data_IF_417069569553
#
_entry.id   IF_417069569553
#
_cell.length_a   1.000
_cell.length_b   1.000
_cell.length_c   1.000
_cell.angle_alpha   90.00
_cell.angle_beta   90.00
_cell.angle_gamma   90.00
#
_symmetry.space_group_name_H-M   'P 1'
#
loop_
_entity.id
_entity.type
_entity.pdbx_description
1 polymer ?
#
# COMPACT_ATOMS: atom_id res chain seq x y z
N UNK A 1 -30.67 -8.72 -8.24
CA UNK A 1 -29.62 -7.62 -7.73
C UNK A 1 -28.33 -7.86 -8.62
N UNK A 2 -28.37 -6.32 -9.03
CA UNK A 2 -27.67 -6.27 -10.43
C UNK A 2 -25.99 -6.65 -10.17
N UNK A 3 -25.36 -7.52 -10.81
CA UNK A 3 -24.11 -7.56 -11.08
C UNK A 3 -22.89 -6.07 -10.85
N UNK A 4 -22.29 -6.27 -9.66
CA UNK A 4 -21.77 -4.86 -9.91
C UNK A 4 -20.26 -5.41 -10.83
N UNK A 5 -20.31 -5.12 -11.70
CA UNK A 5 -19.54 -4.98 -12.78
C UNK A 5 -17.99 -4.70 -12.16
N UNK A 6 -17.12 -5.47 -12.12
CA UNK A 6 -15.36 -5.21 -11.47
C UNK A 6 -14.83 -3.89 -12.54
N UNK A 7 -15.08 -4.46 -13.86
CA UNK A 7 -14.64 -3.70 -15.16
C UNK A 7 -15.14 -2.00 -14.87
N UNK A 8 -16.47 -1.59 -15.02
CA UNK A 8 -17.08 -0.71 -14.84
C UNK A 8 -16.35 0.20 -13.65
N UNK A 9 -16.09 -0.58 -12.80
CA UNK A 9 -15.73 0.28 -11.26
C UNK A 9 -14.20 0.21 -11.73
N UNK A 10 -13.53 -0.52 -12.13
CA UNK A 10 -12.16 -0.28 -12.37
C UNK A 10 -12.06 1.37 -13.50
N UNK A 11 -12.67 1.30 -14.53
CA UNK A 11 -12.61 2.13 -15.64
C UNK A 11 -12.72 3.39 -14.93
N UNK A 12 -13.84 3.82 -13.95
CA UNK A 12 -14.05 4.71 -12.97
C UNK A 12 -13.55 4.92 -12.35
N UNK A 13 -12.71 4.10 -11.51
CA UNK A 13 -11.10 4.47 -10.66
C UNK A 13 -10.45 4.98 -11.52
N UNK A 14 -9.61 4.59 -12.58
CA UNK A 14 -8.78 4.78 -13.28
C UNK A 14 -9.59 6.37 -14.12
N UNK A 15 -10.38 6.81 -14.25
CA UNK A 15 -10.79 7.83 -14.75
C UNK A 15 -10.73 8.98 -13.57
N UNK A 16 -10.75 8.60 -12.51
CA UNK A 16 -10.75 9.35 -11.25
C UNK A 16 -9.58 9.77 -10.97
N UNK A 17 -8.36 8.71 -11.20
CA UNK A 17 -6.70 8.61 -11.24
C UNK A 17 -6.39 9.64 -11.92
N UNK A 18 -6.78 9.51 -13.21
CA UNK A 18 -6.59 10.45 -15.07
C UNK A 18 -7.07 11.65 -14.16
N UNK A 19 -8.02 11.93 -14.09
CA UNK A 19 -8.43 13.62 -13.75
C UNK A 19 -8.07 14.05 -12.57
N UNK A 20 -6.86 14.04 -11.23
CA UNK A 20 -6.34 14.26 -10.41
C UNK A 20 -4.86 14.18 -10.73
N UNK A 21 -4.51 13.73 -12.41
CA UNK A 21 -3.13 13.61 -12.72
C UNK A 21 -2.12 13.09 -12.12
N UNK A 22 -2.70 11.89 -11.95
CA UNK A 22 -2.05 10.24 -11.03
C UNK A 22 -1.15 9.95 -11.82
N UNK A 23 -0.14 10.08 -11.54
CA UNK A 23 1.01 8.80 -12.72
C UNK A 23 0.29 7.01 -12.61
N UNK A 24 -0.40 7.24 -13.38
CA UNK A 24 -0.91 5.62 -13.34
C UNK A 24 0.27 4.46 -13.58
N UNK A 25 1.40 4.70 -14.52
CA UNK A 25 2.33 3.94 -14.40
C UNK A 25 2.64 3.45 -13.20
N UNK A 26 2.63 4.37 -11.68
CA UNK A 26 3.44 3.99 -10.97
C UNK A 26 2.18 3.73 -9.24
N UNK A 27 1.43 3.85 -9.81
CA UNK A 27 0.25 3.07 -8.85
C UNK A 27 -0.99 2.18 -9.81
N UNK A 28 -0.82 1.23 -8.90
CA UNK A 28 -2.02 0.09 -9.48
C UNK A 28 -2.94 -0.14 -8.62
N UNK A 29 -4.45 -0.63 -9.60
CA UNK A 29 -5.32 -0.64 -8.43
C UNK A 29 -5.86 -1.71 -9.36
N UNK A 30 -6.56 -2.44 -8.42
CA UNK A 30 -7.86 -3.29 -8.26
C UNK A 30 -9.22 -3.68 -7.44
N UNK A 31 -10.24 -3.84 -7.89
CA UNK A 31 -11.84 -4.07 -7.51
C UNK A 31 -12.46 -5.38 -7.32
N UNK A 32 -12.54 -5.95 -6.08
CA UNK A 32 -12.95 -6.87 -5.53
C UNK A 32 -14.01 -6.98 -4.70
N UNK A 33 -14.92 -8.03 -4.98
CA UNK A 33 -16.32 -7.99 -4.52
C UNK A 33 -17.07 -6.79 -4.31
N UNK A 34 -16.46 -5.57 -3.41
CA UNK A 34 -17.10 -4.52 -2.74
C UNK A 34 -15.56 -3.47 -2.52
N UNK A 35 -14.52 -3.94 -2.32
CA UNK A 35 -13.50 -3.44 -1.97
C UNK A 35 -12.79 -2.88 -3.04
N UNK A 36 -11.98 -1.68 -3.61
CA UNK A 36 -11.49 -0.83 -4.21
C UNK A 36 -9.71 -0.99 -3.26
N UNK A 37 -8.90 -1.97 -4.00
CA UNK A 37 -7.16 -1.63 -3.53
C UNK A 37 -6.74 -0.59 -4.54
N UNK A 38 -6.11 -0.17 -3.68
CA UNK A 38 -5.02 0.88 -4.49
C UNK A 38 -3.64 1.20 -3.89
N UNK A 39 -2.68 0.73 -4.75
CA UNK A 39 -1.29 0.35 -4.46
C UNK A 39 -0.52 0.99 -4.91
N UNK A 40 0.90 1.08 -4.39
CA UNK A 40 1.99 1.62 -5.45
C UNK A 40 2.67 2.89 -4.81
N UNK A 41 2.99 3.97 -5.81
CA UNK A 41 3.49 5.20 -5.55
C UNK A 41 2.62 6.27 -6.17
N UNK A 42 2.02 7.35 -5.35
CA UNK A 42 1.51 8.02 -5.30
C UNK A 42 2.08 9.58 -6.10
N UNK A 43 2.07 9.78 -6.95
CA UNK A 43 2.90 10.83 -7.46
C UNK A 43 1.95 11.58 -8.62
N UNK A 44 1.96 12.91 -8.68
CA UNK A 44 1.11 13.42 -9.88
C UNK A 44 2.59 13.46 -11.44
N UNK A 45 1.76 13.56 -12.65
CA UNK A 45 2.10 13.59 -13.74
C UNK A 45 3.01 13.84 -14.14
N UNK A 46 2.79 15.28 -13.39
CA UNK A 46 3.69 17.11 -14.05
C UNK A 46 4.85 16.36 -12.61
N UNK A 47 6.07 16.64 -13.29
CA UNK A 47 7.27 16.18 -12.69
C UNK A 47 7.28 17.22 -11.57
N UNK A 48 7.95 16.87 -10.30
CA UNK A 48 8.44 17.59 -8.93
C UNK A 48 7.05 18.02 -8.24
N UNK A 49 5.52 18.04 -8.85
CA UNK A 49 4.32 18.68 -7.97
C UNK A 49 3.76 17.36 -7.20
N UNK A 50 3.87 17.89 -5.70
CA UNK A 50 3.41 16.73 -4.55
C UNK A 50 1.83 17.22 -5.02
N UNK A 51 1.11 16.21 -4.70
CA UNK A 51 -0.25 15.78 -4.15
C UNK A 51 -0.59 16.56 -2.46
N UNK A 52 -1.14 17.97 -2.62
CA UNK A 52 -1.90 18.67 -1.94
C UNK A 52 -3.15 17.33 -0.88
N UNK A 53 -2.90 17.90 0.56
CA UNK A 53 -4.00 17.20 0.72
C UNK A 53 -5.16 17.21 0.78
N UNK A 54 -5.92 18.23 0.23
CA UNK A 54 -7.10 18.50 -0.18
C UNK A 54 -7.61 17.71 -1.71
N UNK A 55 -6.85 17.94 -2.33
CA UNK A 55 -6.58 17.52 -3.73
C UNK A 55 -7.29 16.03 -3.32
N UNK A 56 -6.24 15.14 -2.54
CA UNK A 56 -6.20 13.63 -1.97
C UNK A 56 -7.64 13.54 -1.43
N UNK A 57 -8.01 14.38 -0.51
CA UNK A 57 -9.35 14.05 0.42
C UNK A 57 -10.58 14.04 -0.71
N UNK A 58 -10.17 14.65 -1.94
CA UNK A 58 -11.16 14.97 -3.09
C UNK A 58 -11.35 14.06 -3.51
N UNK A 59 -10.40 13.36 -4.42
CA UNK A 59 -10.11 12.22 -4.96
C UNK A 59 -10.23 10.86 -3.75
N UNK A 60 -10.59 10.99 -2.65
CA UNK A 60 -10.55 9.93 -1.78
C UNK A 60 -12.20 9.78 -1.98
N UNK A 61 -12.92 10.65 -1.44
CA UNK A 61 -14.20 10.62 -1.51
C UNK A 61 -14.87 10.64 -2.78
N UNK A 62 -14.36 11.34 -4.32
CA UNK A 62 -14.85 10.47 -5.46
C UNK A 62 -14.82 9.23 -5.23
N UNK A 63 -13.61 8.54 -5.21
CA UNK A 63 -14.10 7.16 -5.29
C UNK A 63 -14.69 6.54 -4.69
N UNK A 64 -14.90 7.09 -3.26
CA UNK A 64 -16.41 6.36 -2.56
C UNK A 64 -17.49 7.07 -3.16
N UNK A 65 -17.86 7.33 -3.40
CA UNK A 65 -19.08 7.76 -4.39
C UNK A 65 -19.36 6.41 -5.19
N UNK A 66 -18.02 6.04 -5.89
CA UNK A 66 -18.35 4.72 -7.05
C UNK A 66 -19.58 4.21 -6.30
N UNK A 67 -20.66 3.97 -7.31
CA UNK A 67 -21.81 3.20 -6.81
C UNK A 67 -20.87 1.66 -6.89
N UNK A 68 -21.14 0.85 -5.57
CA UNK A 68 -20.41 -0.77 -5.62
C UNK A 68 -19.07 -0.44 -4.40
N UNK A 69 -18.59 0.33 -4.87
CA UNK A 69 -17.58 0.63 -3.85
C UNK A 69 -18.22 0.93 -2.23
N UNK A 70 -17.50 0.17 -1.67
CA UNK A 70 -17.83 0.02 0.03
C UNK A 70 -17.06 0.26 1.18
N UNK A 71 -15.77 -0.35 0.57
CA UNK A 71 -14.07 -0.36 0.59
C UNK A 71 -13.61 0.28 0.32
N UNK A 72 -12.34 0.97 1.04
CA UNK A 72 -11.44 1.40 0.02
C UNK A 72 -9.87 0.80 0.86
N UNK A 73 -8.99 0.35 0.03
CA UNK A 73 -7.49 0.12 0.91
C UNK A 73 -6.42 0.75 0.45
N UNK A 74 -5.78 1.45 1.00
CA UNK A 74 -4.64 1.86 0.59
C UNK A 74 -3.39 1.74 0.95
N UNK A 75 -2.34 1.16 0.44
CA UNK A 75 -1.43 0.26 -0.07
C UNK A 75 -0.02 1.35 -0.70
N UNK A 76 -0.09 2.83 -0.20
CA UNK A 76 0.55 3.45 -0.82
C UNK A 76 2.16 3.90 -0.08
N UNK A 77 3.67 3.86 -1.08
CA UNK A 77 5.08 3.95 0.05
C UNK A 77 4.82 5.02 0.78
N UNK A 78 4.43 6.25 -0.30
CA UNK A 78 4.64 7.70 0.26
C UNK A 78 3.40 8.19 0.77
N UNK A 79 2.43 7.87 1.40
CA UNK A 79 1.15 7.92 1.66
C UNK A 79 0.92 7.14 2.77
N UNK A 80 -0.19 7.47 3.86
CA UNK A 80 -0.49 6.64 5.01
C UNK A 80 -2.00 6.93 4.53
N UNK A 81 -2.97 6.50 3.75
CA UNK A 81 -4.32 7.22 3.82
C UNK A 81 -5.25 5.70 4.58
N UNK A 82 -6.05 6.43 5.89
CA UNK A 82 -7.10 5.74 6.13
C UNK A 82 -8.28 6.04 6.10
N UNK A 83 -9.33 4.88 5.23
CA UNK A 83 -10.63 5.79 5.59
C UNK A 83 -11.72 4.68 5.73
N UNK A 84 -12.15 5.30 7.12
CA UNK A 84 -13.10 4.54 7.62
C UNK A 84 -14.81 5.21 8.04
N UNK A 85 -14.79 5.29 7.17
CA UNK A 85 -16.75 5.66 6.05
C UNK A 85 -16.79 7.10 6.70
N UNK A 86 -16.56 7.69 8.44
CA UNK A 86 -16.62 8.80 8.90
C UNK A 86 -15.45 9.61 9.14
N UNK A 87 -14.52 9.23 9.12
CA UNK A 87 -13.16 9.66 9.53
C UNK A 87 -12.39 9.11 8.37
N UNK A 88 -11.26 10.18 7.76
CA UNK A 88 -10.62 10.22 6.53
C UNK A 88 -9.23 10.66 7.36
N UNK A 89 -8.01 10.41 7.64
CA UNK A 89 -7.24 10.41 7.87
C UNK A 89 -6.08 10.35 6.32
N UNK A 90 -4.93 11.28 6.34
CA UNK A 90 -3.76 11.28 5.50
C UNK A 90 -2.79 11.31 6.06
N UNK A 91 -1.55 11.14 5.70
CA UNK A 91 -0.54 11.45 6.60
C UNK A 91 0.25 11.21 5.23
N UNK A 92 1.35 12.18 5.12
CA UNK A 92 2.33 11.64 4.55
C UNK A 92 3.43 10.49 5.27
N UNK A 93 3.78 9.59 4.12
CA UNK A 93 4.09 8.18 4.66
C UNK A 93 5.79 8.64 4.62
N UNK A 94 6.50 8.93 5.52
CA UNK A 94 7.81 8.32 5.64
C UNK A 94 8.19 7.31 4.56
N UNK A 95 8.50 7.54 3.33
CA UNK A 95 9.65 7.02 2.94
C UNK A 95 10.08 6.12 3.60
N UNK A 96 10.46 4.89 4.18
CA UNK A 96 10.86 3.70 4.73
C UNK A 96 12.26 4.12 4.50
N UNK A 97 13.11 4.90 5.68
CA UNK A 97 14.14 5.55 5.57
C UNK A 97 15.14 3.88 4.86
N UNK A 98 15.36 4.30 3.86
CA UNK A 98 16.21 3.00 3.39
C UNK A 98 17.16 2.55 4.21
N UNK A 99 17.22 0.54 4.60
CA UNK A 99 18.05 0.33 5.84
C UNK A 99 18.95 1.36 6.33
N UNK A 100 18.79 2.16 7.66
CA UNK A 100 19.94 2.83 7.64
C UNK A 100 20.79 2.05 8.38
N UNK A 101 22.44 1.69 7.45
CA UNK A 101 23.42 1.03 7.94
C UNK A 101 23.75 2.11 9.05
N UNK A 102 23.79 2.16 10.53
CA UNK A 102 23.96 2.80 11.32
C UNK A 102 25.90 2.69 11.02
N UNK A 103 26.07 3.66 10.53
CA UNK A 103 27.52 4.59 10.57
C UNK A 103 27.68 5.05 11.79
N UNK A 104 28.67 3.95 12.61
CA UNK A 104 29.10 4.65 13.62
C UNK A 104 30.02 5.10 14.07
N UNK A 105 29.79 7.04 14.09
CA UNK A 105 30.47 7.61 14.35
C UNK A 105 29.64 9.13 14.72
N UNK A 106 30.39 9.69 15.88
CA UNK A 106 29.61 10.81 16.43
C UNK A 106 28.79 10.74 17.51
N UNK A 107 29.01 10.00 18.71
CA UNK A 107 28.28 10.14 20.15
C UNK A 107 28.67 11.71 20.47
N UNK A 108 28.17 12.50 20.44
CA UNK A 108 27.37 13.56 20.87
C UNK A 108 26.20 13.94 21.84
N UNK A 109 26.02 13.83 23.39
CA UNK A 109 25.16 14.26 23.97
C UNK A 109 23.90 14.40 23.71
N UNK A 110 22.65 13.54 24.80
CA UNK A 110 22.44 14.46 25.66
C UNK A 110 21.01 14.00 25.35
N UNK A 111 20.00 12.82 25.43
CA UNK A 111 18.53 13.18 26.90
C UNK A 111 18.28 11.72 26.29
N UNK A 112 18.34 10.97 27.43
CA UNK A 112 17.58 10.11 27.94
C UNK A 112 16.31 9.48 27.74
N UNK A 113 15.43 8.79 27.05
CA UNK A 113 14.93 7.88 27.52
C UNK A 113 14.44 6.63 27.10
N UNK A 114 15.05 5.59 28.33
CA UNK A 114 14.91 4.35 27.94
C UNK A 114 13.70 3.89 28.14
N UNK A 115 12.95 3.39 27.30
CA UNK A 115 11.68 2.25 27.50
C UNK A 115 11.21 1.36 26.53
N UNK A 116 12.17 -0.16 27.67
CA UNK A 116 11.70 -1.49 26.55
C UNK A 116 10.75 -1.99 26.34
N UNK A 117 10.32 -2.81 25.65
CA UNK A 117 9.95 -4.17 25.46
C UNK A 117 10.46 -5.02 24.24
N UNK A 118 11.36 -5.70 25.21
CA UNK A 118 12.00 -6.75 24.42
C UNK A 118 10.87 -7.75 23.56
N UNK A 119 10.83 -8.61 22.61
CA UNK A 119 11.23 -9.81 22.23
C UNK A 119 11.58 -10.22 20.42
N UNK A 120 13.47 -10.19 20.62
CA UNK A 120 13.63 -11.09 19.61
C UNK A 120 13.21 -12.46 19.36
N UNK A 121 12.70 -12.87 18.00
CA UNK A 121 13.90 -14.30 17.86
C UNK A 121 13.27 -14.64 16.16
N UNK A 122 13.98 -14.15 15.43
CA UNK A 122 14.65 -15.07 14.66
C UNK A 122 13.94 -16.22 13.28
N UNK A 123 13.93 -15.82 11.87
CA UNK A 123 13.59 -16.53 10.89
C UNK A 123 14.13 -18.05 11.06
N UNK A 124 13.28 -18.30 10.78
CA UNK A 124 13.91 -19.97 10.12
C UNK A 124 13.92 -20.33 8.70
N UNK A 125 15.33 -20.63 8.39
CA UNK A 125 15.71 -21.35 7.08
C UNK A 125 14.94 -22.59 6.45
N UNK A 126 14.82 -23.26 5.40
CA UNK A 126 14.35 -24.08 5.37
C UNK A 126 15.63 -25.25 4.82
N UNK A 127 15.19 -26.75 5.05
CA UNK A 127 16.27 -27.64 4.51
C UNK A 127 16.13 -27.64 3.42
N UNK A 128 17.17 -28.07 2.66
CA UNK A 128 17.44 -29.22 1.28
C UNK A 128 17.46 -30.63 1.70
N UNK A 129 16.64 -31.43 0.66
CA UNK A 129 16.90 -32.64 -0.06
C UNK A 129 17.84 -33.32 0.60
N UNK A 130 17.11 -35.27 0.67
CA UNK A 130 17.35 -36.18 0.47
C UNK A 130 16.85 -36.97 -0.18
N UNK A 131 17.36 -37.88 -1.57
CA UNK A 131 17.09 -38.93 -2.01
C UNK A 131 16.55 -39.76 -1.18
N UNK A 132 15.80 -40.80 -2.02
CA UNK A 132 16.02 -42.05 -2.41
C UNK A 132 14.86 -42.83 -2.95
N UNK A 133 14.93 -43.01 -4.33
CA UNK A 133 14.25 -44.16 -5.02
C UNK A 133 13.17 -45.47 -4.05
N UNK A 134 12.25 -45.85 -4.65
CA UNK A 134 11.69 -46.40 -5.81
C UNK A 134 10.04 -47.15 -5.25
N UNK A 135 9.02 -47.70 -6.20
CA UNK A 135 9.22 -48.06 -7.13
C UNK A 135 7.18 -48.09 -7.77
N UNK A 136 7.41 -48.08 -9.24
CA UNK A 136 6.01 -47.94 -9.96
C UNK A 136 5.68 -49.38 -10.11
N UNK A 137 4.43 -49.88 -9.52
CA UNK A 137 3.48 -50.35 -11.17
C UNK A 137 2.27 -51.38 -10.39
N UNK A 138 1.14 -50.25 -11.31
CA UNK A 138 -0.03 -51.09 -11.73
C UNK A 138 0.16 -51.96 -12.68
N UNK A 139 -0.37 -53.42 -12.19
CA UNK A 139 -0.83 -54.44 -13.43
C UNK A 139 -1.28 -55.87 -12.63
#
# INVERSE_FOLDING_TARGET
MGTVDRYEINRKIRSILVRYDVDTTKIDYSFIGNTAYIYGELRKNRKEEEFELASLEQMVKEITRINGVRYIQFDLRNWIINYSGMALSITKGRTAPAPQTISAAETGMGMDVELNVDKEEKPREPPKKEEEKKEKKEA
#
